data_IF_250263796120
#
_entry.id   IF_250263796120
#
_cell.length_a   1.000
_cell.length_b   1.000
_cell.length_c   1.000
_cell.angle_alpha   90.00
_cell.angle_beta   90.00
_cell.angle_gamma   90.00
#
_symmetry.space_group_name_H-M   'P 1'
#
loop_
_entity.id
_entity.type
_entity.pdbx_description
1 polymer ?
#
# COMPACT_ATOMS: atom_id res chain seq x y z
N UNK A 1 6.21 17.31 24.70
CA UNK A 1 6.67 15.94 24.92
C UNK A 1 6.89 15.17 23.33
N UNK A 2 5.35 14.77 22.82
CA UNK A 2 4.96 14.72 21.34
C UNK A 2 5.88 15.69 19.97
N UNK A 3 5.36 17.14 20.06
CA UNK A 3 6.15 17.76 19.09
C UNK A 3 7.80 17.79 18.79
N UNK A 4 8.33 17.64 20.11
CA UNK A 4 9.72 17.41 20.52
C UNK A 4 10.10 15.75 19.65
N UNK A 5 9.27 14.95 20.03
CA UNK A 5 9.68 13.56 19.30
C UNK A 5 9.29 13.75 18.24
N UNK A 6 8.66 14.23 17.23
CA UNK A 6 8.28 14.52 16.04
C UNK A 6 9.39 14.89 15.01
N UNK A 7 9.63 15.94 15.92
CA UNK A 7 10.96 17.46 15.32
C UNK A 7 12.22 16.31 14.93
N UNK A 8 12.75 15.44 15.99
CA UNK A 8 13.74 14.77 16.29
C UNK A 8 14.15 13.50 15.49
N UNK A 9 12.66 12.90 15.61
CA UNK A 9 12.16 11.71 15.05
C UNK A 9 11.78 11.51 13.55
N UNK A 10 11.17 12.46 12.87
CA UNK A 10 10.18 12.50 11.39
C UNK A 10 10.82 13.96 10.96
N UNK A 11 10.67 15.02 11.46
CA UNK A 11 10.48 16.19 10.63
C UNK A 11 12.46 16.77 10.39
N UNK A 12 12.66 15.90 11.65
CA UNK A 12 14.24 15.94 10.85
C UNK A 12 15.06 15.08 10.29
N UNK A 13 14.32 13.82 9.93
CA UNK A 13 14.74 13.03 8.67
C UNK A 13 14.22 13.16 7.61
N UNK A 14 15.11 12.51 6.45
CA UNK A 14 14.52 12.47 5.15
C UNK A 14 13.52 11.43 5.09
N UNK A 15 12.70 12.45 4.32
CA UNK A 15 11.27 12.08 4.21
C UNK A 15 11.14 10.01 3.46
N UNK A 16 10.64 9.17 4.22
CA UNK A 16 10.80 7.74 3.71
C UNK A 16 10.27 7.59 2.31
N UNK A 17 9.69 7.78 1.72
CA UNK A 17 9.56 8.37 0.47
C UNK A 17 10.84 8.67 -0.54
N UNK A 18 11.46 9.79 0.16
CA UNK A 18 12.91 9.92 -0.48
C UNK A 18 14.24 9.10 -0.54
N UNK A 19 14.19 8.58 1.11
CA UNK A 19 14.60 7.30 1.17
C UNK A 19 14.35 6.24 0.74
N UNK A 20 12.95 5.70 0.19
CA UNK A 20 13.21 4.74 0.09
C UNK A 20 12.92 4.54 -1.69
N UNK A 21 12.75 6.57 -2.77
CA UNK A 21 13.23 6.00 -3.99
C UNK A 21 14.69 6.30 -4.55
N UNK A 22 15.62 6.78 -3.38
CA UNK A 22 16.76 6.00 -3.42
C UNK A 22 17.39 5.12 -3.38
N UNK A 23 16.78 4.07 -2.68
CA UNK A 23 17.75 2.78 -2.64
C UNK A 23 16.46 2.00 -3.78
N UNK A 24 15.46 2.30 -4.40
CA UNK A 24 14.92 1.80 -5.54
C UNK A 24 16.34 1.88 -6.57
N UNK A 25 16.54 3.21 -6.69
CA UNK A 25 17.15 3.85 -8.14
C UNK A 25 18.70 3.14 -7.52
N UNK A 26 19.05 2.73 -6.21
CA UNK A 26 20.08 1.71 -6.31
C UNK A 26 20.12 0.65 -6.91
N UNK A 27 19.16 0.03 -6.14
CA UNK A 27 19.04 -1.85 -6.04
C UNK A 27 18.13 -2.45 -7.38
N UNK A 28 17.37 -1.73 -7.77
CA UNK A 28 16.45 -1.94 -9.28
C UNK A 28 17.03 -2.24 -9.77
N UNK A 29 16.96 -3.24 -10.78
CA UNK A 29 17.39 -3.14 -11.95
C UNK A 29 16.97 -1.99 -12.93
N UNK A 30 18.05 -1.69 -13.95
CA UNK A 30 17.12 -0.96 -15.49
C UNK A 30 16.27 -1.72 -15.92
N UNK A 31 14.97 -0.92 -16.55
CA UNK A 31 13.75 -2.01 -17.54
C UNK A 31 13.13 -2.34 -16.16
N UNK A 32 12.64 -2.22 -15.15
CA UNK A 32 12.03 -3.06 -14.09
C UNK A 32 10.74 -2.04 -14.27
N UNK A 33 10.09 -2.91 -14.08
CA UNK A 33 8.39 -2.36 -13.76
C UNK A 33 7.98 -2.70 -12.60
N UNK A 34 7.42 -0.97 -12.00
CA UNK A 34 7.05 -0.62 -10.58
C UNK A 34 5.59 -0.98 -10.37
N UNK A 35 4.63 -1.77 -10.10
CA UNK A 35 3.47 -1.89 -9.40
C UNK A 35 3.03 -0.64 -8.53
N UNK A 36 2.19 0.37 -8.39
CA UNK A 36 1.66 1.31 -7.03
C UNK A 36 -0.11 1.26 -7.36
N UNK A 37 -0.19 2.12 -6.18
CA UNK A 37 -1.98 2.06 -5.95
C UNK A 37 -2.23 3.21 -6.23
N UNK A 38 -3.28 2.92 -7.09
CA UNK A 38 -3.99 4.83 -7.55
C UNK A 38 -4.69 4.70 -6.19
N UNK A 39 -4.86 6.36 -6.15
CA UNK A 39 -5.14 7.20 -4.60
C UNK A 39 -4.31 6.47 -3.31
N UNK A 40 -3.33 5.96 -4.10
CA UNK A 40 -1.35 6.08 -3.60
C UNK A 40 -0.72 7.37 -3.82
N UNK A 41 0.55 7.10 -3.21
CA UNK A 41 1.62 8.12 -4.13
C UNK A 41 2.24 6.90 -5.07
N UNK A 42 2.45 7.40 -5.98
CA UNK A 42 3.48 6.89 -6.93
C UNK A 42 5.13 7.15 -6.28
N UNK A 43 5.88 5.89 -6.44
CA UNK A 43 7.15 5.65 -5.93
C UNK A 43 7.89 5.34 -6.65
N UNK A 44 9.26 5.12 -7.22
CA UNK A 44 10.50 6.36 -6.34
C UNK A 44 9.29 7.59 -7.06
N UNK A 45 10.02 8.79 -6.72
CA UNK A 45 9.86 9.74 -6.77
C UNK A 45 11.44 10.21 -6.84
N UNK A 46 11.66 11.33 -7.76
CA UNK A 46 12.91 12.12 -8.26
C UNK A 46 13.52 12.47 -7.29
N UNK A 47 14.50 12.25 -6.67
CA UNK A 47 15.13 12.89 -5.20
C UNK A 47 16.12 13.66 -5.99
N UNK A 48 15.60 15.30 -5.01
CA UNK A 48 16.56 16.62 -5.50
C UNK A 48 18.28 16.44 -5.10
N UNK A 49 19.00 17.18 -6.30
CA UNK A 49 20.02 17.20 -5.98
C UNK A 49 21.15 16.34 -6.16
N UNK A 50 20.43 15.38 -6.85
CA UNK A 50 21.06 14.01 -7.00
C UNK A 50 20.79 13.65 -8.56
N UNK A 51 21.69 13.94 -9.37
CA UNK A 51 22.01 13.73 -10.84
C UNK A 51 21.65 11.61 -11.10
N UNK A 52 20.79 11.82 -11.83
CA UNK A 52 20.36 10.10 -11.82
C UNK A 52 19.01 8.98 -11.09
N UNK A 53 19.43 10.19 -10.14
CA UNK A 53 17.78 9.46 -9.11
C UNK A 53 16.70 9.74 -9.66
N UNK A 54 16.38 9.81 -10.89
CA UNK A 54 15.23 9.63 -11.51
C UNK A 54 14.93 8.55 -12.25
N UNK A 55 13.43 8.60 -12.74
CA UNK A 55 12.77 7.08 -13.32
C UNK A 55 13.27 7.39 -14.35
N UNK A 56 13.58 8.32 -15.55
CA UNK A 56 14.10 7.85 -16.63
C UNK A 56 15.29 7.60 -17.09
N UNK A 57 16.23 7.94 -15.95
CA UNK A 57 17.71 7.47 -15.85
C UNK A 57 17.98 6.32 -15.66
N UNK A 58 16.99 6.07 -14.98
CA UNK A 58 17.11 4.69 -14.10
C UNK A 58 16.24 3.76 -15.00
N UNK A 59 15.76 4.01 -16.38
CA UNK A 59 14.91 3.32 -17.09
C UNK A 59 13.55 2.69 -16.57
N UNK A 60 13.01 2.86 -15.51
CA UNK A 60 12.72 2.40 -14.50
C UNK A 60 10.59 2.75 -15.14
N UNK A 61 9.97 1.82 -14.97
CA UNK A 61 8.90 2.45 -15.18
C UNK A 61 7.12 1.98 -13.96
N UNK A 62 6.49 2.82 -14.34
CA UNK A 62 5.50 2.96 -13.31
C UNK A 62 4.43 2.26 -13.55
N UNK A 63 3.38 1.50 -13.26
CA UNK A 63 2.09 0.84 -13.61
C UNK A 63 1.05 0.55 -12.24
N UNK A 64 -0.01 1.05 -12.46
CA UNK A 64 -1.21 0.97 -11.21
C UNK A 64 -1.61 0.32 -11.70
N UNK A 65 -2.97 -0.01 -10.57
CA UNK A 65 -4.05 -0.72 -10.78
C UNK A 65 -5.03 -0.18 -9.32
N UNK A 66 -6.59 -0.25 -9.31
CA UNK A 66 -7.25 0.51 -8.59
C UNK A 66 -7.75 -0.56 -7.63
N UNK A 67 -7.39 -0.07 -6.09
CA UNK A 67 -7.69 -1.42 -5.35
C UNK A 67 -9.16 -0.76 -4.51
N UNK A 68 -9.50 0.41 -5.06
CA UNK A 68 -10.72 0.61 -4.33
C UNK A 68 -12.16 0.10 -5.26
N UNK A 69 -11.62 0.02 -6.45
CA UNK A 69 -12.69 -0.79 -7.04
C UNK A 69 -13.56 -1.63 -6.80
N UNK A 70 -14.24 -2.07 -6.97
CA UNK A 70 -15.35 -3.24 -6.58
C UNK A 70 -14.82 -4.39 -7.23
N UNK A 71 -14.57 -5.41 -5.67
CA UNK A 71 -14.35 -7.04 -6.48
C UNK A 71 -14.72 -7.47 -6.83
N UNK A 72 -14.90 -7.78 -8.52
CA UNK A 72 -14.99 -8.14 -9.36
C UNK A 72 -14.22 -9.18 -10.41
N UNK A 73 -14.21 -10.37 -11.44
CA UNK A 73 -14.27 -11.14 -11.81
C UNK A 73 -12.52 -10.22 -13.21
N UNK A 74 -13.02 -9.63 -13.28
CA UNK A 74 -12.84 -8.00 -14.34
C UNK A 74 -11.56 -7.31 -13.68
N UNK A 75 -11.93 -7.08 -12.49
CA UNK A 75 -10.54 -6.42 -11.25
C UNK A 75 -9.65 -7.75 -10.78
N UNK A 76 -9.98 -8.58 -10.87
CA UNK A 76 -9.26 -9.94 -10.87
C UNK A 76 -8.43 -10.18 -11.95
N UNK A 77 -8.38 -10.14 -13.23
CA UNK A 77 -8.28 -10.29 -14.60
C UNK A 77 -6.71 -8.91 -14.52
N UNK A 78 -7.40 -8.09 -14.01
CA UNK A 78 -6.98 -6.89 -14.40
C UNK A 78 -5.45 -7.08 -13.27
N UNK A 79 -5.99 -7.56 -11.72
CA UNK A 79 -5.16 -7.68 -10.90
C UNK A 79 -4.13 -8.48 -11.22
N UNK A 80 -4.41 -9.96 -12.09
CA UNK A 80 -3.51 -11.32 -12.28
C UNK A 80 -2.38 -10.29 -13.36
N UNK A 81 -2.83 -9.52 -14.41
CA UNK A 81 -2.28 -9.46 -15.77
C UNK A 81 -1.45 -8.76 -14.91
N UNK A 82 -1.18 -7.12 -14.02
CA UNK A 82 -0.36 -6.11 -14.00
C UNK A 82 0.19 -6.90 -12.59
N UNK A 83 0.73 -8.22 -11.66
CA UNK A 83 1.39 -8.42 -11.21
C UNK A 83 2.28 -9.44 -12.05
N UNK A 84 1.60 -10.03 -13.16
CA UNK A 84 2.35 -10.83 -14.00
C UNK A 84 3.72 -9.31 -14.73
N UNK A 85 3.26 -8.30 -14.89
CA UNK A 85 4.25 -7.07 -15.64
C UNK A 85 4.75 -7.10 -14.70
N UNK A 86 4.70 -6.48 -13.26
CA UNK A 86 5.18 -6.26 -12.28
C UNK A 86 6.60 -6.71 -12.01
N UNK A 87 7.52 -6.33 -11.91
CA UNK A 87 8.63 -6.85 -11.02
C UNK A 87 9.12 -6.76 -9.27
N UNK A 88 7.86 -5.15 -9.14
CA UNK A 88 8.25 -4.84 -7.81
C UNK A 88 7.13 -4.38 -7.70
N UNK A 89 5.87 -4.54 -6.49
CA UNK A 89 5.08 -3.86 -5.87
C UNK A 89 5.68 -3.14 -4.46
N UNK A 90 5.10 -1.55 -4.99
CA UNK A 90 5.62 -0.70 -3.58
C UNK A 90 4.34 -0.32 -2.85
N UNK A 91 4.09 -0.15 -1.75
CA UNK A 91 3.30 0.21 -1.00
C UNK A 91 4.13 1.75 -0.39
N UNK A 92 3.50 3.07 -0.79
CA UNK A 92 4.44 3.95 -0.27
C UNK A 92 3.39 4.74 1.04
N UNK A 93 2.15 3.84 1.48
CA UNK A 93 1.83 4.04 3.02
C UNK A 93 0.69 2.85 3.56
N UNK A 94 0.46 2.55 4.89
CA UNK A 94 -0.80 2.47 4.86
C UNK A 94 -2.31 2.41 4.60
N UNK A 95 -2.49 3.71 4.32
CA UNK A 95 -3.82 4.58 3.48
C UNK A 95 -4.81 3.13 3.21
N UNK A 96 -4.27 2.26 2.14
CA UNK A 96 -5.13 1.42 1.00
C UNK A 96 -5.88 0.25 2.17
N UNK A 97 -4.37 -0.49 2.30
CA UNK A 97 -4.99 -1.85 2.88
C UNK A 97 -5.12 -1.32 4.26
N UNK A 98 -5.41 -0.36 5.10
CA UNK A 98 -6.15 -0.53 6.35
C UNK A 98 -7.79 0.10 5.92
N UNK A 99 -7.74 0.90 5.00
CA UNK A 99 -9.27 1.21 4.90
C UNK A 99 -10.03 0.57 4.21
N UNK A 100 -9.48 -0.48 3.13
CA UNK A 100 -9.99 -1.45 2.46
C UNK A 100 -10.44 -2.93 3.79
N UNK A 101 -9.28 -3.02 4.67
CA UNK A 101 -10.14 -3.89 6.03
C UNK A 101 -10.81 -3.30 6.87
N UNK A 102 -11.21 -2.42 6.53
CA UNK A 102 -12.67 -1.96 7.10
C UNK A 102 -14.04 -2.47 6.37
N UNK A 103 -13.68 -2.88 5.55
CA UNK A 103 -15.08 -3.00 4.77
C UNK A 103 -14.45 -4.18 4.24
N UNK A 104 -14.74 -5.40 5.07
CA UNK A 104 -14.44 -6.68 4.25
C UNK A 104 -15.28 -7.39 3.58
N UNK A 105 -16.91 -6.64 3.42
CA UNK A 105 -17.78 -7.26 2.91
C UNK A 105 -17.60 -6.73 1.69
N UNK A 106 -17.26 -5.74 1.07
CA UNK A 106 -17.12 -4.81 -0.16
C UNK A 106 -15.99 -5.66 -0.26
N UNK A 107 -14.13 -5.87 -0.28
CA UNK A 107 -13.11 -6.13 -0.23
C UNK A 107 -12.88 -7.12 -0.14
N UNK A 108 -13.33 -8.34 -0.07
CA UNK A 108 -12.85 -9.99 0.16
C UNK A 108 -11.60 -10.55 -0.68
N UNK A 109 -11.59 -10.29 -1.69
CA UNK A 109 -10.35 -10.46 -2.58
C UNK A 109 -9.61 -9.52 -2.45
N UNK A 110 -9.47 -8.42 -2.66
CA UNK A 110 -8.71 -7.23 -2.55
C UNK A 110 -7.85 -7.39 -1.05
N UNK A 111 -8.61 -7.55 0.26
CA UNK A 111 -8.01 -8.23 1.48
C UNK A 111 -7.54 -9.63 1.45
N UNK A 112 -7.60 -10.18 0.39
CA UNK A 112 -7.24 -11.08 -0.03
C UNK A 112 -5.83 -11.23 -0.65
N UNK A 113 -5.54 -10.35 -1.39
CA UNK A 113 -4.49 -9.80 -2.04
C UNK A 113 -3.26 -9.45 -1.36
N UNK A 114 -3.45 -8.56 -0.15
CA UNK A 114 -2.76 -7.90 1.15
C UNK A 114 -1.91 -8.80 1.59
N UNK A 115 -3.12 -9.72 2.37
CA UNK A 115 -2.53 -11.12 3.11
C UNK A 115 -1.33 -12.17 1.99
N UNK A 116 -1.45 -12.15 0.95
CA UNK A 116 -1.07 -13.09 0.10
C UNK A 116 0.07 -12.41 -0.43
N UNK A 117 0.27 -11.15 -0.33
CA UNK A 117 1.71 -10.54 -0.41
C UNK A 117 2.45 -10.36 0.72
N UNK A 118 2.07 -10.11 1.65
CA UNK A 118 3.03 -10.39 2.66
C UNK A 118 3.35 -12.13 3.15
N UNK A 119 2.55 -12.67 3.18
CA UNK A 119 2.70 -14.29 3.35
C UNK A 119 3.95 -14.75 1.90
N UNK A 120 3.93 -13.93 1.02
CA UNK A 120 4.38 -14.10 -0.14
C UNK A 120 3.58 -15.65 -1.33
N UNK A 121 2.55 -16.10 -0.91
CA UNK A 121 1.78 -16.87 -1.86
C UNK A 121 1.72 -16.12 -2.97
N UNK A 122 1.47 -15.01 -3.51
CA UNK A 122 1.93 -14.46 -4.80
C UNK A 122 2.89 -14.33 -5.91
N UNK A 123 4.07 -14.64 -4.91
CA UNK A 123 5.51 -15.24 -5.66
C UNK A 123 6.36 -13.69 -5.52
N UNK A 124 5.89 -13.10 -4.65
CA UNK A 124 6.71 -11.82 -3.95
C UNK A 124 7.31 -11.68 -2.79
N UNK A 125 8.73 -10.97 -2.02
CA UNK A 125 8.91 -11.12 -0.98
C UNK A 125 9.26 -9.77 -0.34
N UNK A 126 8.88 -9.39 0.46
CA UNK A 126 9.65 -7.94 0.95
C UNK A 126 11.18 -7.59 0.89
N UNK A 127 11.75 -6.62 0.43
CA UNK A 127 12.83 -6.64 -0.38
C UNK A 127 13.22 -5.22 0.48
N UNK A 128 12.45 -4.30 0.80
CA UNK A 128 13.07 -3.37 1.86
C UNK A 128 11.77 -2.70 2.62
N UNK A 129 11.85 -2.12 3.83
CA UNK A 129 10.73 -1.27 4.40
C UNK A 129 11.69 0.24 4.50
N UNK A 130 11.03 1.25 4.69
CA UNK A 130 11.64 2.20 5.43
C UNK A 130 10.19 3.29 6.27
N UNK A 131 10.82 3.07 7.29
CA UNK A 131 10.16 3.93 8.37
C UNK A 131 10.73 5.24 9.13
N UNK A 132 10.05 5.71 9.84
CA UNK A 132 10.38 7.11 10.33
C UNK A 132 9.65 7.40 11.70
N UNK A 133 9.71 6.57 12.47
CA UNK A 133 9.23 6.74 13.74
C UNK A 133 9.42 7.89 14.74
N UNK A 134 8.40 8.52 15.54
CA UNK A 134 8.86 9.64 16.85
C UNK A 134 10.27 9.23 17.77
N UNK A 135 11.25 9.86 18.24
CA UNK A 135 11.89 9.91 19.13
C UNK A 135 12.23 10.90 19.81
N UNK A 136 12.56 10.27 20.87
CA UNK A 136 13.20 11.46 22.04
C UNK A 136 13.78 10.35 23.34
N UNK A 137 15.08 11.28 23.13
CA UNK A 137 16.26 11.03 24.26
C UNK A 137 16.41 9.19 24.07
N UNK A 138 16.75 9.41 22.91
CA UNK A 138 16.92 7.47 22.14
C UNK A 138 15.95 6.64 22.45
N UNK A 139 15.06 7.19 22.86
CA UNK A 139 13.72 6.17 22.61
C UNK A 139 12.80 6.39 21.52
N UNK A 140 12.24 5.36 20.90
CA UNK A 140 11.36 5.39 19.66
C UNK A 140 9.93 5.26 20.13
N UNK A 141 9.18 5.56 19.50
CA UNK A 141 7.42 5.29 19.35
C UNK A 141 6.97 4.98 18.43
N UNK A 142 6.89 4.12 18.62
CA UNK A 142 6.54 2.63 17.77
C UNK A 142 4.70 3.89 17.33
N UNK A 143 4.60 4.35 16.23
CA UNK A 143 3.04 5.04 16.09
C UNK A 143 2.27 4.38 14.64
N UNK A 144 3.01 2.90 14.34
CA UNK A 144 2.58 2.76 12.98
C UNK A 144 0.96 1.82 13.28
N UNK A 145 0.42 1.82 14.45
CA UNK A 145 -1.23 1.42 15.05
C UNK A 145 -1.71 2.12 15.29
N UNK A 146 -1.08 3.41 15.27
CA UNK A 146 -1.77 5.01 15.95
C UNK A 146 -3.35 5.19 14.68
N UNK A 147 -3.84 6.10 15.44
CA UNK A 147 -4.87 6.55 13.99
C UNK A 147 -4.02 7.82 12.69
N UNK A 148 -4.35 7.37 11.66
CA UNK A 148 -3.85 7.73 10.63
C UNK A 148 -3.04 8.73 10.89
N UNK A 149 -3.74 9.55 11.57
CA UNK A 149 -3.56 11.37 11.58
C UNK A 149 -2.07 11.14 12.14
N UNK A 150 -1.84 10.14 12.71
CA UNK A 150 -0.18 9.93 13.23
C UNK A 150 1.16 9.77 12.32
N UNK A 151 0.82 9.16 11.56
CA UNK A 151 1.75 8.77 10.26
C UNK A 151 1.88 9.07 9.01
N UNK A 152 0.24 8.85 8.63
CA UNK A 152 -0.04 8.53 7.43
C UNK A 152 0.72 9.85 6.36
N UNK A 153 0.36 11.17 7.25
CA UNK A 153 1.01 12.09 5.98
C UNK A 153 2.33 12.87 6.04
N UNK A 154 3.11 12.50 7.25
CA UNK A 154 4.85 12.95 7.69
C UNK A 154 5.16 11.84 7.69
N UNK A 155 5.07 10.73 8.16
CA UNK A 155 6.38 9.79 7.95
C UNK A 155 5.66 8.14 7.55
N UNK A 156 5.18 8.14 6.28
CA UNK A 156 4.30 6.87 6.09
C UNK A 156 5.23 6.09 5.28
N UNK A 157 4.86 4.21 6.47
CA UNK A 157 5.39 3.56 6.02
C UNK A 157 5.60 3.19 4.14
N UNK A 158 6.57 2.97 3.83
CA UNK A 158 6.86 2.33 2.33
C UNK A 158 7.46 0.88 2.78
N UNK A 159 7.00 -0.35 2.12
CA UNK A 159 6.96 -1.34 1.55
C UNK A 159 7.38 -1.64 0.25
N UNK A 160 8.79 -2.23 -0.42
CA UNK A 160 8.84 -2.69 -1.38
C UNK A 160 8.91 -4.30 -1.58
N UNK A 161 8.41 -4.63 -2.35
CA UNK A 161 8.20 -6.20 -2.57
C UNK A 161 8.77 -6.52 -4.01
N UNK A 162 9.35 -6.99 -4.26
CA UNK A 162 10.00 -8.39 -5.09
C UNK A 162 9.64 -9.20 -5.64
N UNK A 163 9.48 -9.58 -7.06
CA UNK A 163 8.76 -10.85 -7.78
C UNK A 163 10.24 -11.66 -7.26
N UNK A 164 9.95 -12.93 -7.32
CA UNK A 164 11.04 -13.80 -7.02
C UNK A 164 10.46 -14.90 -7.60
N UNK A 165 9.11 -15.09 -8.12
CA UNK A 165 8.67 -16.46 -8.82
C UNK A 165 7.26 -15.97 -9.37
N UNK A 166 7.38 -16.31 -10.69
CA UNK A 166 5.72 -16.02 -11.76
C UNK A 166 5.02 -17.29 -11.39
N UNK A 167 3.70 -16.74 -11.31
CA UNK A 167 2.38 -17.79 -11.05
C UNK A 167 2.10 -18.12 -12.47
N UNK A 168 1.68 -19.15 -12.83
CA UNK A 168 0.43 -19.99 -13.54
C UNK A 168 -0.60 -19.99 -12.73
N UNK A 169 -1.18 -19.63 -13.89
CA UNK A 169 -2.87 -18.92 -13.94
C UNK A 169 -3.69 -20.25 -12.82
N UNK A 170 -3.20 -21.42 -12.68
CA UNK A 170 -4.13 -22.28 -11.57
C UNK A 170 -3.55 -21.96 -10.26
N UNK A 171 -2.37 -21.57 -10.07
CA UNK A 171 -1.63 -20.62 -8.91
C UNK A 171 -2.67 -19.42 -8.17
N UNK A 172 -2.43 -18.80 -9.62
CA UNK A 172 -3.26 -17.52 -9.10
C UNK A 172 -4.86 -17.69 -8.73
N UNK A 173 -5.14 -18.32 -9.54
CA UNK A 173 -6.47 -18.85 -9.42
C UNK A 173 -7.17 -19.37 -7.89
N UNK A 174 -5.89 -20.07 -7.56
CA UNK A 174 -5.82 -21.02 -6.49
C UNK A 174 -5.71 -19.93 -4.78
N UNK A 175 -5.14 -18.97 -5.47
CA UNK A 175 -4.86 -17.92 -4.21
C UNK A 175 -5.95 -16.90 -4.11
N UNK A 176 -6.38 -16.66 -5.63
CA UNK A 176 -7.51 -15.21 -5.20
C UNK A 176 -8.64 -15.73 -5.92
N UNK A 177 -8.77 -17.02 -6.83
CA UNK A 177 -9.77 -17.53 -8.02
C UNK A 177 -11.14 -17.62 -6.79
N UNK A 178 -12.53 -16.75 -7.32
CA UNK A 178 -13.64 -16.89 -6.84
C UNK A 178 -13.77 -15.84 -5.62
N UNK A 179 -12.46 -15.38 -4.78
CA UNK A 179 -12.50 -14.66 -3.61
C UNK A 179 -13.77 -13.21 -3.41
N UNK A 180 -13.90 -13.14 -5.20
CA UNK A 180 -14.94 -11.64 -5.37
C UNK A 180 -16.28 -11.85 -5.10
N UNK A 181 -16.31 -13.18 -5.11
CA UNK A 181 -17.82 -14.01 -5.38
C UNK A 181 -18.95 -13.08 -4.19
N UNK A 182 -18.14 -13.27 -2.81
CA UNK A 182 -19.30 -12.95 -1.86
C UNK A 182 -19.27 -11.54 -1.59
N UNK A 183 -18.13 -10.25 -2.08
CA UNK A 183 -18.25 -9.29 -2.50
C UNK A 183 -19.30 -8.61 -2.71
N UNK A 184 -19.97 -7.55 -1.13
CA UNK A 184 -21.30 -6.91 -1.39
C UNK A 184 -20.89 -5.19 -2.53
N UNK A 185 -21.30 -5.10 -3.42
CA UNK A 185 -21.00 -4.10 -4.05
C UNK A 185 -22.04 -2.93 -3.64
N UNK A 186 -20.52 -1.80 -2.93
CA UNK A 186 -21.39 0.02 -2.91
C UNK A 186 -21.66 -0.79 -0.91
N UNK A 187 -21.35 -1.69 -0.40
CA UNK A 187 -21.36 -1.81 1.10
C UNK A 187 -20.47 -0.77 1.91
N UNK A 188 -21.36 -0.11 2.91
CA UNK A 188 -20.54 0.93 3.44
C UNK A 188 -20.02 0.92 5.18
N UNK A 189 -20.56 -0.63 5.66
CA UNK A 189 -20.58 -0.78 6.81
C UNK A 189 -22.02 -0.82 7.14
N UNK A 190 -21.78 -1.59 9.08
CA UNK A 190 -22.90 -1.89 9.69
C UNK A 190 -23.59 -0.32 9.87
N UNK A 191 -24.96 -0.25 9.94
CA UNK A 191 -26.10 1.01 9.97
C UNK A 191 -25.64 0.67 11.54
N UNK A 192 -25.73 2.50 12.12
CA UNK A 192 -25.73 2.20 13.72
C UNK A 192 -27.10 1.21 14.20
N UNK A 193 -27.05 1.33 15.44
CA UNK A 193 -28.02 0.94 16.08
C UNK A 193 -29.02 2.00 16.29
N UNK A 194 -28.16 3.05 16.37
CA UNK A 194 -29.12 4.34 16.40
C UNK A 194 -29.91 4.65 15.13
N UNK A 195 -30.06 4.02 13.97
CA UNK A 195 -29.86 5.03 12.63
C UNK A 195 -32.09 4.89 12.81
N UNK A 196 -32.21 4.07 13.38
CA UNK A 196 -33.91 4.02 13.16
C UNK A 196 -34.40 4.92 14.01
N UNK A 197 -33.72 5.48 15.15
CA UNK A 197 -34.13 6.89 16.14
C UNK A 197 -33.76 8.18 15.60
N UNK A 198 -32.51 8.04 14.53
CA UNK A 198 -31.61 9.21 14.33
C UNK A 198 -32.73 9.33 12.67
N UNK A 199 -33.50 8.71 12.07
CA UNK A 199 -34.07 8.28 11.10
C UNK A 199 -35.61 9.02 11.84
N UNK A 200 -36.19 8.45 12.38
CA UNK A 200 -37.62 8.98 13.06
C UNK A 200 -37.49 10.57 13.74
N UNK A 201 -36.32 10.95 13.86
CA UNK A 201 -36.24 12.55 14.64
C UNK A 201 -35.63 13.09 13.47
N UNK A 202 -35.41 12.86 12.02
CA UNK A 202 -35.25 13.36 10.54
C UNK A 202 -33.55 14.10 11.23
N UNK A 203 -32.68 12.74 11.56
CA UNK A 203 -31.53 13.43 11.72
C UNK A 203 -30.85 11.97 11.14
N UNK A 204 -31.49 11.40 10.25
CA UNK A 204 -30.58 10.40 9.39
C UNK A 204 -30.56 10.41 8.40
#
# INVERSE_FOLDING_TARGET
FWSVAYVNGVYGREHTWLTASRWIYQNVPSGSVILWELWDDPLPKTVPGEPGMDMGSAGLRNIDWSPYEEDTAEKYAVLKQKLREADYVVYSSKRIYDSVDELPERYPMTNLYYRSMWDGSLGYELAAEFTSAPRLFGLEFDDRHADESWSLYDHPQVTVFRKVRDLSDAEFDAVLGGSWEDAVPWYRGKDSPLSPLLNALGLG
#
